data_IF_962362679746
#
_entry.id   IF_962362679746
#
_cell.length_a   1.000
_cell.length_b   1.000
_cell.length_c   1.000
_cell.angle_alpha   90.00
_cell.angle_beta   90.00
_cell.angle_gamma   90.00
#
_symmetry.space_group_name_H-M   'P 1'
#
loop_
_entity.id
_entity.type
_entity.pdbx_description
1 polymer ?
#
# COMPACT_ATOMS: atom_id res chain seq x y z
N UNK A 1 9.17 -2.61 -11.85
CA UNK A 1 8.70 -3.28 -12.46
C UNK A 1 6.89 -4.23 -11.42
N UNK A 2 6.16 -4.11 -11.75
CA UNK A 2 4.79 -4.70 -11.20
C UNK A 2 4.39 -5.80 -11.96
N UNK A 3 4.70 -7.76 -11.19
CA UNK A 3 4.57 -8.43 -11.84
C UNK A 3 3.20 -9.31 -10.68
N UNK A 4 2.84 -10.09 -11.74
CA UNK A 4 1.39 -10.78 -10.61
C UNK A 4 2.21 -12.14 -10.84
N UNK A 5 2.33 -12.78 -9.51
CA UNK A 5 2.91 -14.74 -9.42
C UNK A 5 1.51 -15.21 -10.34
N UNK A 6 2.14 -16.61 -10.54
CA UNK A 6 1.15 -17.64 -11.13
C UNK A 6 0.02 -18.06 -9.85
N UNK A 7 -0.37 -18.65 -10.31
CA UNK A 7 -1.65 -19.48 -9.00
C UNK A 7 -1.09 -19.96 -7.92
N UNK A 8 -0.15 -20.96 -9.00
CA UNK A 8 0.85 -21.85 -8.19
C UNK A 8 2.26 -21.11 -7.59
N UNK A 9 2.33 -20.17 -8.26
CA UNK A 9 3.61 -19.51 -7.48
C UNK A 9 3.73 -18.81 -6.45
N UNK A 10 2.15 -18.28 -6.70
CA UNK A 10 1.57 -17.05 -5.60
C UNK A 10 1.12 -17.80 -4.12
N UNK A 11 1.20 -18.70 -4.34
CA UNK A 11 0.89 -20.10 -2.78
C UNK A 11 2.10 -20.98 -2.58
N UNK A 12 3.36 -21.05 -3.19
CA UNK A 12 4.32 -21.27 -2.62
C UNK A 12 5.41 -19.70 -2.23
N UNK A 13 5.34 -18.74 -2.72
CA UNK A 13 5.66 -17.36 -2.15
C UNK A 13 4.48 -17.21 -1.14
N UNK A 14 3.82 -17.00 -1.15
CA UNK A 14 2.79 -17.05 0.33
C UNK A 14 3.55 -17.66 1.38
N UNK A 15 3.64 -18.72 1.17
CA UNK A 15 4.33 -19.52 2.30
C UNK A 15 5.66 -20.01 2.85
N UNK A 16 6.39 -18.80 2.07
CA UNK A 16 7.93 -18.68 2.40
C UNK A 16 7.20 -16.86 2.72
N UNK A 17 6.84 -15.80 2.44
CA UNK A 17 6.80 -14.75 3.05
C UNK A 17 5.77 -14.69 4.08
N UNK A 18 5.57 -16.06 4.84
CA UNK A 18 4.91 -16.17 6.43
C UNK A 18 5.89 -16.54 7.02
N UNK A 19 6.84 -17.28 6.33
CA UNK A 19 7.69 -17.94 7.33
C UNK A 19 8.78 -16.96 7.70
N UNK A 20 9.04 -16.21 6.56
CA UNK A 20 10.14 -14.63 7.22
C UNK A 20 9.53 -14.27 7.78
N UNK A 21 8.06 -13.28 7.24
CA UNK A 21 7.40 -12.52 8.24
C UNK A 21 7.75 -13.11 9.57
N UNK A 22 7.02 -14.41 9.98
CA UNK A 22 7.55 -14.89 11.63
C UNK A 22 9.10 -14.69 12.26
N UNK A 23 10.40 -14.86 11.12
CA UNK A 23 11.47 -14.73 11.46
C UNK A 23 11.63 -13.15 12.02
N UNK A 24 10.82 -12.21 11.23
CA UNK A 24 11.27 -10.84 11.40
C UNK A 24 10.88 -10.43 12.27
N UNK A 25 9.51 -10.37 12.73
CA UNK A 25 8.61 -10.25 13.56
C UNK A 25 9.65 -11.11 14.92
N UNK A 26 10.11 -11.87 15.32
CA UNK A 26 11.26 -12.19 16.39
C UNK A 26 12.02 -11.22 16.46
N UNK A 27 13.10 -11.08 15.32
CA UNK A 27 13.93 -10.23 14.56
C UNK A 27 13.57 -8.73 15.36
N UNK A 28 12.49 -7.71 14.69
CA UNK A 28 11.65 -6.36 15.46
C UNK A 28 11.74 -6.56 17.08
N UNK A 29 11.07 -7.60 17.34
CA UNK A 29 11.17 -8.07 19.17
C UNK A 29 12.91 -7.50 19.54
N UNK A 30 13.18 -8.18 19.41
CA UNK A 30 15.30 -8.29 19.60
C UNK A 30 15.68 -7.12 19.62
N UNK A 31 15.44 -6.23 18.22
CA UNK A 31 15.93 -4.76 17.93
C UNK A 31 15.51 -3.91 18.29
N UNK A 32 14.43 -3.91 19.16
CA UNK A 32 13.39 -2.56 19.55
C UNK A 32 12.82 -2.52 18.04
N UNK A 33 12.69 -2.60 17.34
CA UNK A 33 12.21 -1.93 15.99
C UNK A 33 10.40 -2.07 15.91
N UNK A 34 9.97 -2.88 16.56
CA UNK A 34 8.48 -3.12 16.78
C UNK A 34 7.59 -1.76 16.09
N UNK A 35 8.05 -0.75 17.18
CA UNK A 35 6.68 0.15 16.70
C UNK A 35 7.52 1.76 15.55
N UNK A 36 8.87 1.13 14.68
CA UNK A 36 9.21 1.41 13.99
C UNK A 36 8.60 0.99 12.70
N UNK A 37 9.10 -0.09 12.35
CA UNK A 37 9.05 -0.64 10.61
C UNK A 37 7.33 -0.77 11.09
N UNK A 38 6.24 -0.66 10.18
CA UNK A 38 4.77 -0.34 10.31
C UNK A 38 4.50 -0.83 8.95
N UNK A 39 5.18 -1.20 7.98
CA UNK A 39 4.79 -1.78 7.09
C UNK A 39 4.88 -3.18 6.40
N UNK A 40 2.97 -4.01 6.43
CA UNK A 40 3.15 -4.70 5.67
C UNK A 40 3.18 -5.92 6.87
N UNK A 41 3.08 -5.50 7.94
CA UNK A 41 2.95 -6.19 9.71
C UNK A 41 2.16 -6.21 10.15
N UNK A 42 1.73 -7.62 10.92
CA UNK A 42 0.49 -7.72 11.21
C UNK A 42 0.59 -7.30 13.34
N UNK A 43 0.71 -5.70 12.87
CA UNK A 43 0.62 -4.85 14.04
C UNK A 43 -0.67 -4.87 15.15
N UNK A 44 -2.01 -5.78 14.20
CA UNK A 44 -3.52 -4.97 14.87
C UNK A 44 -3.85 -4.05 14.65
N UNK A 45 -2.61 -2.72 14.18
CA UNK A 45 -2.59 -1.23 14.00
C UNK A 45 -3.23 -0.94 12.43
N UNK A 46 -3.98 0.33 12.09
CA UNK A 46 -4.21 0.79 10.67
C UNK A 46 -3.35 1.50 10.62
N UNK A 47 -2.75 2.24 9.03
CA UNK A 47 -2.50 3.59 8.91
C UNK A 47 -2.90 4.66 9.65
N UNK A 48 -4.18 4.67 9.99
CA UNK A 48 -4.67 5.78 10.81
C UNK A 48 -3.80 5.73 12.08
N UNK A 49 -3.42 4.82 12.50
CA UNK A 49 -3.22 4.73 14.27
C UNK A 49 -1.70 5.28 14.06
N UNK A 50 -0.67 5.18 13.04
CA UNK A 50 0.39 5.48 13.20
C UNK A 50 0.52 7.06 12.44
N UNK A 51 -0.51 7.16 11.53
CA UNK A 51 -0.52 8.92 11.38
C UNK A 51 -0.55 9.84 12.51
N UNK A 52 -1.65 8.75 13.53
CA UNK A 52 -2.22 9.62 14.52
C UNK A 52 -1.15 9.74 16.23
N UNK A 53 -0.38 8.90 15.94
CA UNK A 53 1.16 8.77 17.04
C UNK A 53 1.85 9.85 16.36
N UNK A 54 2.24 9.71 14.30
CA UNK A 54 3.55 11.01 14.26
C UNK A 54 2.62 11.94 14.17
N UNK A 55 1.55 12.32 14.23
CA UNK A 55 1.15 14.16 14.72
C UNK A 55 1.03 14.19 16.16
N UNK A 56 0.97 12.99 16.80
CA UNK A 56 1.24 13.58 18.33
C UNK A 56 2.25 13.48 19.00
N UNK A 57 3.53 13.12 18.26
CA UNK A 57 4.77 13.71 18.30
C UNK A 57 5.13 14.29 17.96
N UNK A 58 4.62 15.15 16.70
CA UNK A 58 5.05 15.84 15.93
C UNK A 58 5.01 17.64 17.02
N UNK A 59 3.35 17.19 17.43
CA UNK A 59 3.00 18.40 18.50
C UNK A 59 3.86 18.27 20.01
N UNK A 60 4.15 17.17 20.29
CA UNK A 60 4.63 17.51 21.48
C UNK A 60 6.29 18.27 21.70
N UNK A 61 6.91 17.90 20.04
CA UNK A 61 8.21 18.58 20.09
C UNK A 61 8.44 20.26 19.39
N UNK A 62 7.30 20.50 18.91
CA UNK A 62 6.78 21.62 18.04
C UNK A 62 7.95 22.93 18.67
N UNK A 63 8.03 23.93 17.91
CA UNK A 63 8.19 23.85 16.30
C UNK A 63 9.54 22.57 15.84
N UNK A 64 9.23 21.87 15.17
CA UNK A 64 9.87 20.96 14.98
C UNK A 64 9.76 20.40 12.84
N UNK A 65 11.04 19.57 12.41
CA UNK A 65 10.44 19.44 10.95
C UNK A 65 10.45 18.15 10.99
N UNK A 66 9.51 17.80 10.26
CA UNK A 66 8.92 16.76 9.48
C UNK A 66 9.23 16.33 7.96
N UNK A 67 9.85 15.26 7.71
CA UNK A 67 10.41 14.73 6.99
C UNK A 67 10.18 13.62 6.06
N UNK A 68 9.22 13.68 5.32
CA UNK A 68 8.65 12.38 4.13
C UNK A 68 9.57 12.14 3.31
N UNK A 69 9.97 10.94 3.31
CA UNK A 69 11.61 10.30 2.19
C UNK A 69 10.73 9.28 1.52
N UNK A 70 10.89 9.46 -0.10
CA UNK A 70 10.67 8.34 -1.03
C UNK A 70 12.26 7.35 -1.66
N UNK A 71 12.23 6.23 -1.61
CA UNK A 71 13.51 6.07 -1.84
C UNK A 71 12.99 5.73 -3.29
N UNK A 72 14.29 5.59 -4.51
CA UNK A 72 14.02 5.98 -6.06
C UNK A 72 13.98 4.13 -6.14
N UNK A 73 13.04 3.99 -7.07
CA UNK A 73 13.10 2.62 -7.43
C UNK A 73 12.56 1.15 -6.66
N UNK A 74 12.78 1.37 -5.43
CA UNK A 74 13.06 0.92 -3.81
C UNK A 74 13.03 -0.68 -4.39
N UNK A 75 12.02 -1.46 -4.82
CA UNK A 75 11.61 -2.75 -5.20
C UNK A 75 12.81 -2.70 -6.31
N UNK A 76 12.98 -1.97 -7.30
CA UNK A 76 13.47 -2.43 -8.66
C UNK A 76 15.00 -2.34 -7.87
N UNK A 77 15.87 -2.22 -7.28
CA UNK A 77 16.71 -1.47 -6.82
C UNK A 77 17.47 -2.88 -5.48
N UNK A 78 16.97 -3.86 -5.53
CA UNK A 78 17.19 -4.34 -4.32
C UNK A 78 18.33 -5.03 -4.91
N UNK A 79 19.60 -5.31 -4.59
CA UNK A 79 20.81 -5.75 -4.81
C UNK A 79 20.69 -7.11 -4.37
N UNK A 80 20.40 -8.29 -5.28
CA UNK A 80 20.45 -9.74 -4.98
C UNK A 80 21.61 -10.22 -4.09
N UNK A 81 22.85 -10.13 -4.18
CA UNK A 81 23.89 -10.76 -3.27
C UNK A 81 23.45 -9.93 -1.95
N UNK A 82 23.23 -8.83 -1.46
CA UNK A 82 23.22 -8.81 -0.17
C UNK A 82 21.40 -9.19 0.46
N UNK A 83 20.91 -8.85 -0.42
CA UNK A 83 19.40 -9.52 -0.01
C UNK A 83 19.51 -11.17 0.33
N UNK A 84 20.42 -12.30 -0.40
CA UNK A 84 20.76 -13.17 0.03
C UNK A 84 21.59 -13.40 1.09
N UNK A 85 22.56 -12.37 1.08
CA UNK A 85 23.12 -12.78 2.50
C UNK A 85 22.20 -12.14 3.76
N UNK A 86 21.36 -11.40 3.82
CA UNK A 86 20.27 -11.08 4.81
C UNK A 86 19.82 -12.42 5.13
N UNK A 87 18.88 -12.75 3.90
CA UNK A 87 18.00 -14.08 4.25
C UNK A 87 18.57 -15.41 4.49
N UNK A 88 20.09 -15.28 4.68
CA UNK A 88 21.24 -16.45 4.83
C UNK A 88 21.29 -15.73 6.76
N UNK A 89 21.59 -14.55 6.97
CA UNK A 89 21.52 -14.37 8.81
C UNK A 89 20.13 -14.74 9.45
N UNK A 90 18.85 -14.25 8.68
CA UNK A 90 17.44 -14.28 8.91
C UNK A 90 17.50 -15.85 9.29
N UNK A 91 17.54 -16.76 8.53
CA UNK A 91 17.44 -18.45 8.58
C UNK A 91 18.79 -18.66 9.78
N UNK A 92 19.88 -18.21 10.04
CA UNK A 92 21.03 -18.33 10.40
C UNK A 92 21.65 -19.50 10.20
N UNK A 93 21.63 -19.32 8.67
CA UNK A 93 22.63 -20.46 7.54
C UNK A 93 23.46 -19.76 7.00
N UNK A 94 24.65 -21.12 7.25
CA UNK A 94 26.27 -20.38 6.08
C UNK A 94 25.52 -20.78 4.63
N UNK A 95 24.25 -21.72 3.85
CA UNK A 95 23.84 -21.70 2.56
C UNK A 95 22.44 -21.94 2.47
N UNK A 96 22.01 -21.13 1.72
CA UNK A 96 20.45 -21.38 1.75
C UNK A 96 20.21 -22.88 1.52
N UNK A 97 19.55 -23.54 2.06
CA UNK A 97 18.61 -24.87 1.74
C UNK A 97 17.89 -24.82 0.52
N UNK A 98 18.17 -26.29 -0.13
CA UNK A 98 17.79 -26.08 -1.85
C UNK A 98 16.17 -25.47 -2.16
N UNK A 99 15.11 -25.59 -1.20
CA UNK A 99 13.91 -24.82 -1.18
C UNK A 99 14.12 -23.24 -1.09
N UNK A 100 14.65 -22.89 -0.42
CA UNK A 100 15.21 -21.49 -0.31
C UNK A 100 15.77 -20.83 -1.08
N UNK A 101 16.81 -21.57 -1.78
CA UNK A 101 17.14 -21.17 -3.01
C UNK A 101 16.60 -21.22 -3.94
N UNK A 102 15.44 -22.25 -4.41
CA UNK A 102 14.65 -21.86 -5.88
C UNK A 102 13.34 -21.08 -5.01
N UNK A 103 13.09 -20.55 -3.76
CA UNK A 103 12.12 -19.71 -3.82
C UNK A 103 13.22 -18.27 -4.38
N UNK A 104 14.07 -17.84 -3.72
CA UNK A 104 14.67 -17.02 -3.94
C UNK A 104 15.09 -16.76 -5.27
N UNK A 105 15.60 -17.77 -5.93
CA UNK A 105 15.64 -17.42 -7.72
C UNK A 105 14.61 -17.38 -7.85
N UNK A 106 13.71 -17.90 -7.60
CA UNK A 106 12.18 -17.32 -8.55
C UNK A 106 11.81 -16.22 -8.03
N UNK A 107 12.33 -15.16 -7.56
CA UNK A 107 12.03 -13.49 -7.41
C UNK A 107 13.09 -13.35 -7.60
N UNK A 108 14.63 -13.65 -7.65
CA UNK A 108 15.44 -12.72 -8.76
C UNK A 108 15.99 -12.97 -9.62
N UNK A 109 15.42 -14.16 -10.20
CA UNK A 109 15.51 -14.45 -11.45
C UNK A 109 14.65 -15.03 -12.40
N UNK A 110 13.43 -14.13 -12.16
CA UNK A 110 11.78 -14.46 -12.30
C UNK A 110 11.65 -14.89 -14.23
N UNK A 111 10.55 -15.42 -14.57
CA UNK A 111 10.38 -15.02 -16.02
C UNK A 111 8.83 -14.34 -16.03
N UNK A 112 8.70 -13.45 -16.73
CA UNK A 112 7.67 -12.25 -17.15
C UNK A 112 7.13 -12.76 -18.58
N UNK A 113 5.97 -11.97 -18.48
CA UNK A 113 5.17 -12.13 -19.96
C UNK A 113 4.33 -10.44 -20.11
N UNK A 114 4.68 -9.77 -20.68
CA UNK A 114 3.98 -8.74 -20.67
C UNK A 114 2.66 -9.03 -21.24
N UNK A 115 1.48 -8.07 -20.51
CA UNK A 115 -0.02 -8.42 -20.36
C UNK A 115 -1.03 -7.67 -21.64
N UNK A 116 0.39 -6.72 -22.39
CA UNK A 116 0.17 -6.24 -23.81
C UNK A 116 0.01 -7.27 -24.53
N UNK A 117 1.29 -8.13 -24.52
CA UNK A 117 1.32 -9.68 -25.48
C UNK A 117 0.40 -10.28 -25.84
N UNK A 118 -0.24 -10.08 -24.45
CA UNK A 118 -1.45 -11.15 -24.20
C UNK A 118 -2.38 -10.80 -24.82
N UNK A 119 -2.68 -9.46 -24.41
CA UNK A 119 -4.22 -8.57 -25.01
C UNK A 119 -3.80 -8.41 -26.81
N UNK A 120 -3.14 -8.53 -27.17
CA UNK A 120 -3.01 -8.38 -28.73
C UNK A 120 -3.11 -10.23 -29.18
N UNK A 121 -2.99 -10.87 -28.71
CA UNK A 121 -3.59 -12.19 -29.42
C UNK A 121 -4.85 -12.87 -29.03
N UNK A 122 -5.31 -12.82 -30.07
CA UNK A 122 -6.65 -13.64 -30.37
C UNK A 122 -7.26 -14.53 -29.25
N UNK A 123 -6.49 -15.62 -29.27
CA UNK A 123 -6.95 -16.80 -28.23
C UNK A 123 -6.67 -16.56 -26.70
N UNK A 124 -6.64 -15.25 -26.41
CA UNK A 124 -6.88 -14.89 -24.72
C UNK A 124 -7.39 -13.51 -24.92
N UNK A 125 -7.80 -13.17 -25.50
CA UNK A 125 -8.45 -12.22 -25.71
C UNK A 125 -10.47 -12.16 -25.30
N UNK A 126 -10.59 -12.80 -25.37
CA UNK A 126 -12.24 -13.31 -24.67
C UNK A 126 -11.68 -13.51 -22.87
N UNK A 127 -10.59 -14.50 -22.83
CA UNK A 127 -10.51 -14.69 -21.85
C UNK A 127 -10.15 -13.67 -20.90
N UNK A 128 -9.38 -12.69 -21.13
CA UNK A 128 -8.62 -11.82 -20.04
C UNK A 128 -10.02 -10.38 -20.52
N UNK A 129 -10.75 -10.13 -20.87
CA UNK A 129 -12.33 -9.26 -21.12
C UNK A 129 -13.34 -10.02 -20.46
N UNK A 130 -13.28 -11.63 -20.09
CA UNK A 130 -14.21 -11.77 -19.25
C UNK A 130 -14.65 -11.51 -17.79
N UNK A 131 -15.42 -11.03 -17.13
CA UNK A 131 -15.57 -10.95 -15.96
C UNK A 131 -15.38 -12.10 -14.92
N UNK A 132 -14.95 -13.37 -15.65
CA UNK A 132 -14.95 -14.65 -14.66
C UNK A 132 -13.15 -14.68 -14.30
N UNK A 133 -13.38 -14.89 -12.68
CA UNK A 133 -12.38 -15.44 -12.18
C UNK A 133 -11.29 -16.69 -12.79
N UNK A 134 -11.05 -16.91 -14.22
CA UNK A 134 -10.68 -18.32 -15.04
C UNK A 134 -9.58 -18.14 -15.48
N UNK A 135 -8.67 -19.22 -15.59
CA UNK A 135 -7.27 -18.60 -15.63
C UNK A 135 -7.20 -18.43 -17.42
N UNK A 136 -6.43 -17.34 -17.54
CA UNK A 136 -6.29 -16.84 -18.97
C UNK A 136 -5.49 -17.53 -19.68
N UNK A 137 -4.45 -18.45 -19.19
CA UNK A 137 -3.50 -19.61 -20.21
C UNK A 137 -2.58 -20.00 -19.10
N UNK A 138 -2.32 -21.26 -19.23
CA UNK A 138 -1.01 -21.47 -18.71
C UNK A 138 0.09 -21.50 -19.36
N UNK A 139 1.37 -21.94 -18.74
CA UNK A 139 2.36 -21.89 -19.68
C UNK A 139 2.40 -22.40 -20.75
N UNK A 140 2.39 -23.31 -20.54
CA UNK A 140 2.02 -24.29 -22.22
C UNK A 140 1.33 -23.88 -23.42
N UNK A 141 -0.12 -23.42 -23.13
CA UNK A 141 -0.52 -22.72 -24.17
C UNK A 141 0.30 -21.05 -24.17
N UNK A 142 0.31 -20.49 -23.32
CA UNK A 142 1.60 -19.23 -23.80
C UNK A 142 2.87 -19.85 -24.42
N UNK A 143 3.61 -20.70 -24.40
CA UNK A 143 4.24 -21.17 -25.71
C UNK A 143 4.08 -20.99 -27.23
N UNK A 144 2.99 -22.35 -26.75
CA UNK A 144 2.42 -23.17 -27.64
C UNK A 144 1.56 -21.64 -28.89
N UNK A 145 1.04 -20.27 -28.02
CA UNK A 145 0.69 -19.22 -28.99
C UNK A 145 2.19 -18.29 -29.85
N UNK A 146 3.27 -18.87 -29.00
CA UNK A 146 4.21 -18.21 -29.37
C UNK A 146 4.21 -16.85 -28.27
N UNK A 147 3.90 -16.62 -27.23
CA UNK A 147 4.08 -15.62 -26.64
C UNK A 147 5.42 -15.68 -25.83
N UNK A 148 6.08 -14.22 -25.93
CA UNK A 148 7.47 -13.94 -25.58
C UNK A 148 7.22 -14.28 -23.64
N UNK A 149 8.15 -14.99 -23.71
CA UNK A 149 8.41 -15.28 -21.86
C UNK A 149 9.54 -14.65 -21.84
N UNK A 150 10.06 -12.79 -21.02
CA UNK A 150 10.82 -12.76 -21.08
C UNK A 150 11.78 -12.93 -19.84
N UNK A 151 13.28 -12.82 -19.25
CA UNK A 151 13.69 -13.38 -18.36
C UNK A 151 14.48 -11.86 -17.73
N UNK A 152 13.94 -11.96 -16.61
CA UNK A 152 14.80 -11.11 -15.75
C UNK A 152 16.42 -11.24 -15.39
N UNK A 153 16.90 -10.29 -15.91
CA UNK A 153 18.56 -10.84 -16.17
C UNK A 153 19.46 -10.03 -15.07
N UNK A 154 18.63 -8.79 -14.67
CA UNK A 154 19.48 -8.17 -13.88
C UNK A 154 19.81 -8.60 -12.37
N UNK A 155 20.72 -7.90 -11.92
CA UNK A 155 21.85 -8.56 -10.51
C UNK A 155 20.64 -7.98 -9.22
N UNK A 156 20.09 -6.90 -9.51
CA UNK A 156 19.16 -6.33 -8.70
C UNK A 156 17.86 -6.01 -8.79
N UNK A 157 17.02 -5.55 -7.98
CA UNK A 157 15.02 -6.07 -8.11
C UNK A 157 15.00 -6.96 -8.16
N UNK A 158 13.41 -7.04 -7.36
CA UNK A 158 12.20 -7.93 -7.14
C UNK A 158 11.24 -7.63 -8.05
N UNK A 159 10.35 -8.49 -8.32
CA UNK A 159 8.83 -7.80 -8.56
C UNK A 159 8.34 -7.67 -7.53
N UNK A 160 7.56 -6.38 -7.97
CA UNK A 160 5.75 -5.80 -7.28
C UNK A 160 5.04 -6.39 -7.48
N UNK A 161 4.37 -6.66 -6.41
CA UNK A 161 3.20 -7.65 -6.24
C UNK A 161 3.17 -8.99 -6.18
N UNK A 162 4.21 -9.39 -6.08
CA UNK A 162 4.34 -11.30 -5.60
C UNK A 162 4.29 -11.22 -4.11
N UNK A 163 3.61 -12.55 -3.91
CA UNK A 163 3.57 -12.62 -2.17
C UNK A 163 4.89 -12.13 -1.16
N UNK A 164 5.85 -12.27 -2.05
CA UNK A 164 7.01 -12.72 -0.79
C UNK A 164 7.64 -10.93 -0.99
N UNK A 165 8.15 -10.63 -1.61
CA UNK A 165 8.72 -9.06 -2.35
C UNK A 165 8.30 -8.10 -0.97
N UNK A 166 7.61 -7.91 -0.57
CA UNK A 166 7.17 -7.01 0.43
C UNK A 166 7.66 -7.67 2.09
N UNK A 167 7.80 -8.59 2.28
CA UNK A 167 8.61 -9.01 3.36
C UNK A 167 10.39 -8.98 3.06
N UNK A 168 10.85 -9.37 1.86
CA UNK A 168 12.18 -9.39 1.49
C UNK A 168 12.45 -7.49 1.34
N UNK A 169 12.08 -6.86 1.05
CA UNK A 169 12.37 -5.44 0.94
C UNK A 169 12.41 -4.84 2.94
N UNK A 170 11.26 -5.49 3.35
CA UNK A 170 11.51 -5.45 5.19
C UNK A 170 12.77 -5.73 5.41
N UNK A 171 13.22 -6.82 5.11
CA UNK A 171 14.48 -7.34 5.43
C UNK A 171 15.50 -6.58 5.13
N UNK A 172 15.56 -6.48 3.85
CA UNK A 172 16.55 -5.80 3.14
C UNK A 172 17.01 -4.25 3.49
N UNK A 173 15.84 -3.82 4.65
CA UNK A 173 16.00 -2.58 5.42
C UNK A 173 16.37 -2.89 6.90
N UNK A 174 15.92 -3.64 7.41
CA UNK A 174 15.78 -3.89 8.60
C UNK A 174 17.70 -3.43 9.48
N UNK A 175 18.61 -3.78 9.15
CA UNK A 175 19.70 -2.79 9.49
C UNK A 175 19.62 -1.16 9.49
N UNK A 176 19.16 -0.84 8.56
CA UNK A 176 19.20 0.78 8.33
C UNK A 176 17.77 1.49 9.10
N UNK A 177 16.81 -0.14 9.34
CA UNK A 177 15.96 0.85 10.45
C UNK A 177 16.37 0.88 11.82
N UNK A 178 17.19 0.02 11.95
CA UNK A 178 18.50 -0.03 13.58
C UNK A 178 18.73 1.17 13.69
N UNK A 179 19.61 0.95 12.65
CA UNK A 179 20.83 2.30 12.58
C UNK A 179 19.92 3.60 12.51
N UNK A 180 18.77 3.72 12.27
CA UNK A 180 18.04 4.96 12.02
C UNK A 180 17.23 4.86 13.55
N UNK A 181 16.45 4.35 13.88
CA UNK A 181 16.09 4.18 15.01
C UNK A 181 17.26 4.73 16.26
N UNK A 182 17.85 4.18 16.56
CA UNK A 182 19.42 4.89 17.22
C UNK A 182 19.27 5.95 17.04
N UNK A 183 19.83 6.68 15.82
CA UNK A 183 20.20 7.70 15.37
C UNK A 183 19.23 9.10 15.89
N UNK A 184 17.55 8.58 15.24
CA UNK A 184 16.63 9.15 16.04
C UNK A 184 16.11 9.28 17.44
N UNK A 185 16.38 8.19 17.89
CA UNK A 185 16.07 7.94 19.43
C UNK A 185 17.21 8.77 20.44
N UNK A 186 18.35 9.44 19.89
CA UNK A 186 19.90 10.01 20.66
C UNK A 186 19.10 11.26 20.42
N UNK A 187 18.38 12.05 19.21
CA UNK A 187 18.08 13.07 18.70
C UNK A 187 16.63 13.56 19.09
N UNK A 188 16.21 12.35 20.10
CA UNK A 188 14.64 13.10 20.09
C UNK A 188 13.72 13.12 19.04
N UNK A 189 13.87 12.67 18.41
CA UNK A 189 13.12 11.86 16.54
C UNK A 189 12.51 10.69 16.95
N UNK A 190 11.72 11.36 15.87
CA UNK A 190 10.41 9.42 15.25
C UNK A 190 10.91 8.93 14.23
N UNK A 191 11.36 8.37 14.18
CA UNK A 191 11.58 7.60 12.82
C UNK A 191 10.64 6.25 12.93
N UNK A 192 9.60 6.14 11.73
CA UNK A 192 9.30 4.83 10.76
C UNK A 192 8.97 4.97 9.58
N UNK A 193 8.96 3.76 9.69
CA UNK A 193 8.92 2.77 7.77
C UNK A 193 7.61 2.39 7.19
N UNK A 194 6.71 2.95 5.99
CA UNK A 194 5.89 1.97 5.26
C UNK A 194 6.71 1.68 4.32
N UNK A 195 7.23 0.15 4.23
CA UNK A 195 7.78 -0.29 2.54
C UNK A 195 8.78 0.99 2.43
N UNK A 196 8.94 1.68 1.38
CA UNK A 196 9.35 2.85 0.82
C UNK A 196 9.32 3.90 1.34
N UNK A 197 8.47 3.99 1.72
CA UNK A 197 7.79 5.69 2.59
C UNK A 197 8.53 5.91 4.27
N UNK A 198 9.73 6.51 4.28
CA UNK A 198 10.07 6.68 5.53
C UNK A 198 9.72 8.00 6.12
N UNK A 199 9.28 8.20 7.31
CA UNK A 199 8.54 9.13 8.24
C UNK A 199 10.23 9.61 9.24
N UNK A 200 11.00 10.57 9.19
CA UNK A 200 11.39 11.32 9.97
C UNK A 200 10.95 12.49 10.77
N UNK A 201 10.88 12.75 12.05
CA UNK A 201 10.02 13.83 12.49
C UNK A 201 11.30 14.20 13.73
N UNK A 202 11.68 15.65 13.98
CA UNK A 202 12.99 15.89 14.65
C UNK A 202 12.88 17.31 14.95
N UNK A 203 13.58 17.52 15.90
CA UNK A 203 14.55 19.12 16.13
C UNK A 203 14.43 19.42 14.83
N UNK A 204 14.55 20.38 14.60
CA UNK A 204 15.72 21.79 13.63
C UNK A 204 16.49 21.61 13.51
N UNK A 205 17.50 20.92 14.49
CA UNK A 205 18.76 21.24 15.25
C UNK A 205 19.35 19.76 14.16
N UNK A 206 18.49 18.67 14.27
CA UNK A 206 18.80 17.33 13.88
C UNK A 206 18.53 17.07 12.87
N UNK A 207 18.13 17.82 12.08
CA UNK A 207 16.97 17.39 10.86
C UNK A 207 18.33 17.14 9.26
N UNK A 208 19.12 18.31 9.19
CA UNK A 208 19.93 17.88 8.05
C UNK A 208 20.86 16.56 8.46
N UNK A 209 21.33 16.11 9.51
CA UNK A 209 22.39 15.29 10.45
C UNK A 209 21.59 14.05 9.90
N UNK A 210 20.21 14.07 10.83
CA UNK A 210 19.46 12.95 10.01
C UNK A 210 18.97 11.81 8.86
N UNK A 211 18.72 12.99 7.83
CA UNK A 211 18.19 13.33 6.78
C UNK A 211 20.03 12.73 6.10
N UNK A 212 21.04 13.36 6.14
CA UNK A 212 22.39 13.22 5.24
C UNK A 212 22.85 11.83 5.84
N UNK A 213 22.33 11.01 7.46
CA UNK A 213 22.85 9.74 8.16
C UNK A 213 21.85 8.72 6.75
N UNK A 214 20.57 8.86 6.71
CA UNK A 214 19.67 8.32 5.96
C UNK A 214 20.39 7.89 4.74
N UNK A 215 21.07 9.43 3.84
CA UNK A 215 21.31 9.00 2.74
C UNK A 215 22.35 8.20 2.38
N UNK A 216 23.22 8.02 3.61
CA UNK A 216 24.60 7.60 3.66
C UNK A 216 24.36 6.10 3.70
N UNK A 217 23.21 5.51 4.78
CA UNK A 217 22.90 4.50 5.02
C UNK A 217 22.18 3.64 3.78
N UNK A 218 21.09 4.00 3.13
CA UNK A 218 20.88 4.27 2.03
C UNK A 218 21.62 3.81 0.73
N UNK A 219 22.94 4.23 0.42
CA UNK A 219 24.03 4.21 -0.65
C UNK A 219 25.22 3.42 0.06
N UNK A 220 24.92 3.28 1.01
CA UNK A 220 25.68 1.31 1.45
C UNK A 220 25.02 0.13 0.97
N UNK A 221 24.00 0.19 0.64
CA UNK A 221 23.07 -0.78 0.10
C UNK A 221 22.56 -0.80 -1.41
N UNK A 222 23.40 0.39 -2.09
CA UNK A 222 22.91 0.84 -3.33
C UNK A 222 21.43 1.48 -3.49
N UNK A 223 20.78 2.02 -2.44
CA UNK A 223 19.74 2.61 -2.71
C UNK A 223 20.22 3.82 -2.80
N UNK A 224 19.07 4.92 -2.59
CA UNK A 224 19.11 6.22 -3.25
C UNK A 224 17.64 6.54 -2.67
N UNK A 225 17.53 7.77 -2.46
CA UNK A 225 16.56 9.08 -1.91
C UNK A 225 15.92 9.61 -3.26
N UNK A 226 14.50 9.68 -3.27
CA UNK A 226 13.75 11.00 -4.52
C UNK A 226 13.78 11.88 -4.21
N UNK A 227 14.78 12.71 -4.06
CA UNK A 227 14.33 14.27 -3.79
C UNK A 227 13.16 14.94 -4.27
N UNK A 228 12.96 14.44 -5.70
CA UNK A 228 11.98 15.12 -5.95
C UNK A 228 10.60 15.25 -5.38
N UNK A 229 10.47 13.61 -4.53
CA UNK A 229 9.50 13.00 -4.09
C UNK A 229 9.36 13.52 -2.67
N UNK A 230 10.98 13.67 -2.11
CA UNK A 230 11.02 14.08 -0.53
C UNK A 230 10.66 15.45 0.13
N UNK A 231 9.15 14.99 0.93
CA UNK A 231 8.98 16.63 1.42
C UNK A 231 9.72 16.61 2.97
N UNK A 232 9.92 18.29 2.99
CA UNK A 232 10.35 18.92 4.10
C UNK A 232 9.63 19.44 4.34
N UNK A 233 9.19 20.00 5.40
CA UNK A 233 7.98 20.82 5.50
C UNK A 233 8.23 21.16 7.46
N UNK A 234 8.29 22.19 7.69
CA UNK A 234 8.13 23.03 8.98
C UNK A 234 6.53 22.52 9.58
N UNK A 235 6.56 22.24 10.86
CA UNK A 235 5.35 21.68 11.90
C UNK A 235 5.62 22.72 12.56
N UNK A 236 5.15 24.13 12.87
CA UNK A 236 4.92 24.63 13.95
C UNK A 236 3.69 25.03 14.17
N UNK A 237 3.52 25.49 15.94
CA UNK A 237 2.21 25.70 15.92
C UNK A 237 1.44 26.92 15.89
N UNK A 238 1.80 27.68 15.13
CA UNK A 238 2.12 29.16 14.81
C UNK A 238 1.52 29.18 13.26
N UNK A 239 1.74 28.36 12.40
CA UNK A 239 1.87 28.02 11.09
C UNK A 239 0.88 27.36 11.11
N UNK A 240 0.19 27.44 9.74
CA UNK A 240 -0.93 26.89 8.78
C UNK A 240 -0.65 25.22 7.99
N UNK A 241 0.99 25.15 8.40
CA UNK A 241 1.75 24.47 7.02
C UNK A 241 1.15 22.82 7.76
N UNK A 242 1.12 21.92 6.61
CA UNK A 242 0.66 20.65 6.63
C UNK A 242 1.94 19.63 5.93
N UNK A 243 2.07 18.70 6.86
CA UNK A 243 2.37 17.57 6.39
C UNK A 243 1.34 16.41 5.41
N UNK A 244 1.61 15.70 4.86
CA UNK A 244 1.26 14.40 4.09
C UNK A 244 2.11 13.27 5.26
N UNK A 245 1.16 12.25 5.42
CA UNK A 245 1.49 11.29 5.79
C UNK A 245 0.54 9.79 5.34
N UNK A 246 0.79 9.16 5.18
CA UNK A 246 0.07 7.29 5.03
C UNK A 246 -1.58 7.56 4.67
N UNK A 247 -1.91 8.80 3.49
CA UNK A 247 -2.93 9.04 2.88
C UNK A 247 -3.91 10.36 4.02
N UNK A 248 -2.92 11.05 4.76
CA UNK A 248 -3.62 11.74 5.41
C UNK A 248 -2.31 13.53 5.25
N UNK A 249 -3.39 14.26 5.34
CA UNK A 249 -2.79 15.82 5.55
C UNK A 249 -3.21 15.98 6.77
N UNK A 250 -1.83 16.73 7.98
CA UNK A 250 -1.97 16.94 8.53
C UNK A 250 -1.14 18.43 9.53
N UNK A 251 -1.57 18.88 10.06
CA UNK A 251 -1.54 20.25 10.64
C UNK A 251 -1.55 20.43 12.08
N UNK A 252 -0.83 21.36 12.94
CA UNK A 252 -1.43 21.54 14.23
C UNK A 252 -2.73 21.53 14.34
N UNK A 253 -3.83 22.68 13.74
CA UNK A 253 -5.16 22.30 13.91
C UNK A 253 -5.56 21.33 13.87
N UNK A 254 -4.96 20.32 12.88
CA UNK A 254 -5.98 18.74 12.93
C UNK A 254 -5.42 18.67 11.73
N UNK A 255 -6.35 17.26 11.41
CA UNK A 255 -5.98 16.30 10.12
C UNK A 255 -7.64 15.97 8.79
N UNK A 256 -6.82 15.99 7.76
CA UNK A 256 -7.87 15.70 7.14
C UNK A 256 -7.81 14.12 6.20
N UNK A 257 -8.30 13.99 4.99
CA UNK A 257 -8.08 12.95 4.63
C UNK A 257 -7.40 13.41 3.06
N UNK A 258 -6.30 12.86 2.82
CA UNK A 258 -5.95 13.42 1.18
C UNK A 258 -6.45 13.75 0.27
N UNK A 259 -6.47 14.90 -0.40
CA UNK A 259 -7.64 15.53 -1.61
C UNK A 259 -7.65 14.23 -2.54
N UNK A 260 -6.51 13.76 -2.92
CA UNK A 260 -6.73 12.37 -4.43
C UNK A 260 -7.28 11.47 -3.57
N UNK A 261 -7.32 11.05 -2.06
CA UNK A 261 -7.67 9.60 -1.60
C UNK A 261 -9.01 9.89 -1.87
N UNK A 262 -9.68 11.04 -1.28
CA UNK A 262 -11.22 10.92 -1.06
C UNK A 262 -11.70 11.19 -2.82
N UNK A 263 -10.87 12.08 -3.38
CA UNK A 263 -11.06 12.25 -5.11
C UNK A 263 -11.94 10.92 -5.97
N UNK A 264 -10.60 9.86 -5.31
CA UNK A 264 -10.57 8.26 -6.11
C UNK A 264 -11.55 7.49 -5.56
N UNK A 265 -12.17 8.05 -4.15
CA UNK A 265 -13.09 7.31 -3.53
C UNK A 265 -14.46 7.89 -4.41
N UNK A 266 -14.33 9.19 -4.51
CA UNK A 266 -15.81 9.70 -5.58
C UNK A 266 -15.83 9.21 -6.70
N UNK A 267 -14.98 8.89 -7.29
CA UNK A 267 -15.03 8.44 -8.91
C UNK A 267 -15.13 7.34 -8.59
N UNK A 268 -15.04 6.40 -7.42
CA UNK A 268 -15.56 4.90 -7.07
C UNK A 268 -17.15 4.98 -7.16
N UNK A 269 -18.06 5.73 -6.47
CA UNK A 269 -18.67 6.35 -6.03
C UNK A 269 -19.99 6.21 -7.16
N UNK A 270 -19.58 7.41 -8.13
CA UNK A 270 -20.18 7.75 -9.27
C UNK A 270 -20.34 6.58 -9.67
N UNK A 271 -19.01 6.10 -10.64
CA UNK A 271 -18.69 4.63 -11.15
C UNK A 271 -20.05 3.46 -10.96
N UNK A 272 -20.06 3.02 -9.86
CA UNK A 272 -20.37 2.51 -8.82
C UNK A 272 -22.09 1.99 -9.32
N UNK A 273 -22.30 3.66 -8.49
CA UNK A 273 -23.99 4.33 -8.84
C UNK A 273 -24.65 4.24 -10.53
N UNK A 274 -23.46 4.80 -11.05
CA UNK A 274 -24.00 4.59 -12.88
C UNK A 274 -24.31 3.46 -13.14
N UNK A 275 -23.42 2.03 -12.94
CA UNK A 275 -23.10 0.64 -13.23
C UNK A 275 -24.66 0.32 -12.91
N UNK A 276 -24.75 0.25 -11.45
CA UNK A 276 -25.88 -0.25 -10.77
C UNK A 276 -27.21 0.15 -11.36
N UNK A 277 -27.02 1.57 -11.99
CA UNK A 277 -28.51 2.07 -12.44
C UNK A 277 -28.58 1.66 -13.89
N UNK A 278 -27.80 1.40 -14.43
CA UNK A 278 -28.05 0.91 -15.41
C UNK A 278 -28.14 -0.09 -15.68
N UNK A 279 -27.44 -1.51 -14.80
CA UNK A 279 -28.00 -2.82 -15.14
C UNK A 279 -28.97 -3.50 -14.10
N UNK A 280 -29.44 -2.35 -13.43
CA UNK A 280 -30.56 -2.60 -12.56
C UNK A 280 -31.87 -2.03 -13.49
N UNK A 281 -32.02 -0.96 -14.41
CA UNK A 281 -33.01 -0.61 -15.34
C UNK A 281 -32.90 -1.88 -16.36
N UNK A 282 -32.13 -2.10 -17.22
CA UNK A 282 -31.70 -3.35 -17.98
C UNK A 282 -32.57 -4.58 -16.92
N UNK A 283 -31.97 -4.85 -16.17
CA UNK A 283 -32.80 -5.92 -15.17
C UNK A 283 -34.74 -5.86 -15.65
N UNK A 284 -34.87 -4.16 -15.03
CA UNK A 284 -36.33 -4.31 -14.82
C UNK A 284 -37.02 -4.04 -16.23
N UNK A 285 -36.09 -3.99 -17.74
CA UNK A 285 -37.20 -3.84 -18.80
C UNK A 285 -36.87 -5.25 -19.22
N UNK A 286 -36.05 -5.99 -18.94
CA UNK A 286 -36.25 -7.23 -19.21
C UNK A 286 -37.42 -8.21 -18.14
N UNK A 287 -37.79 -7.65 -17.55
CA UNK A 287 -38.88 -8.04 -16.35
C UNK A 287 -38.31 -8.87 -15.49
N UNK A 288 -36.92 -9.28 -15.17
CA UNK A 288 -36.37 -10.32 -14.21
C UNK A 288 -36.20 -9.36 -12.79
N UNK A 289 -36.76 -8.26 -12.73
CA UNK A 289 -36.33 -7.03 -11.99
C UNK A 289 -37.72 -6.12 -11.54
N UNK A 290 -38.18 -5.51 -9.92
CA UNK A 290 -39.46 -4.70 -10.03
C UNK A 290 -38.59 -3.63 -9.63
N UNK A 291 -36.84 -3.16 -9.62
CA UNK A 291 -36.24 -2.16 -8.69
C UNK A 291 -34.91 -2.10 -8.98
N UNK A 292 -34.32 -1.49 -9.11
CA UNK A 292 -32.98 -1.32 -8.65
C UNK A 292 -32.21 -1.58 -7.61
N UNK A 293 -31.70 -2.52 -7.61
CA UNK A 293 -31.23 -3.44 -6.01
C UNK A 293 -29.89 -2.45 -5.56
N UNK A 294 -29.99 -1.46 -4.65
CA UNK A 294 -29.27 -1.29 -3.97
C UNK A 294 -28.31 -1.28 -3.05
N UNK A 295 -28.68 -2.25 -2.23
CA UNK A 295 -28.12 -3.06 -1.44
C UNK A 295 -26.73 -3.17 -0.89
N UNK A 296 -25.78 -3.49 -2.24
CA UNK A 296 -24.64 -3.31 -2.10
C UNK A 296 -24.04 -1.94 -2.26
N UNK A 297 -24.44 -1.11 -2.86
CA UNK A 297 -24.07 0.37 -2.45
C UNK A 297 -24.04 1.23 -1.35
N UNK A 298 -25.18 0.63 -0.93
CA UNK A 298 -25.31 1.17 0.52
C UNK A 298 -24.47 0.36 1.64
N UNK A 299 -23.89 -0.74 1.58
CA UNK A 299 -23.12 -1.50 2.56
C UNK A 299 -21.58 -1.13 2.25
N UNK A 300 -21.27 -0.08 0.37
CA UNK A 300 -19.88 -0.17 0.32
C UNK A 300 -20.31 1.13 0.59
N UNK A 301 -20.54 2.46 0.59
CA UNK A 301 -20.49 3.61 0.62
C UNK A 301 -21.03 4.35 1.98
N UNK A 302 -21.83 3.87 2.37
CA UNK A 302 -22.73 4.22 4.12
C UNK A 302 -21.82 3.57 5.51
N UNK A 303 -21.63 4.21 6.08
CA UNK A 303 -20.85 3.42 7.54
C UNK A 303 -21.78 2.24 8.39
N UNK A 304 -21.99 1.56 7.40
CA UNK A 304 -22.52 -0.05 7.58
C UNK A 304 -21.88 -0.76 7.15
N UNK A 305 -21.54 -1.60 8.30
CA UNK A 305 -20.50 -2.89 8.57
C UNK A 305 -19.19 -2.39 8.64
N UNK A 306 -17.77 -3.95 8.80
CA UNK A 306 -16.37 -3.08 9.44
C UNK A 306 -15.74 -2.74 7.99
N UNK A 307 -15.79 -3.59 7.07
CA UNK A 307 -14.78 -3.07 5.86
C UNK A 307 -14.97 -2.35 4.53
N UNK A 308 -15.17 -1.05 5.21
CA UNK A 308 -15.46 -0.32 3.75
C UNK A 308 -14.60 1.56 4.61
N UNK A 309 -14.49 2.24 2.95
CA UNK A 309 -13.99 3.65 2.99
C UNK A 309 -14.67 4.33 4.01
N UNK A 310 -15.77 4.29 4.44
CA UNK A 310 -16.62 5.46 5.55
C UNK A 310 -16.25 4.50 6.86
N UNK A 311 -16.44 3.53 7.22
CA UNK A 311 -16.14 3.04 8.25
C UNK A 311 -14.26 3.19 8.85
N UNK A 312 -13.41 3.25 7.54
CA UNK A 312 -11.95 3.67 7.54
C UNK A 312 -11.71 4.76 8.42
N UNK A 313 -12.76 5.66 7.62
CA UNK A 313 -12.60 7.33 7.89
C UNK A 313 -13.04 7.53 9.00
N UNK A 314 -14.11 6.87 9.50
CA UNK A 314 -14.55 7.73 10.76
C UNK A 314 -13.69 6.82 11.87
N UNK A 315 -13.22 5.75 11.64
CA UNK A 315 -11.96 5.16 12.73
C UNK A 315 -10.68 5.97 13.11
N UNK A 316 -10.65 6.43 11.67
CA UNK A 316 -9.40 7.50 11.47
C UNK A 316 -9.82 8.42 12.21
N UNK A 317 -10.66 9.37 11.47
CA UNK A 317 -11.30 10.67 12.64
C UNK A 317 -11.56 10.30 13.89
N UNK A 318 -11.78 9.67 14.47
CA UNK A 318 -11.56 9.36 16.57
C UNK A 318 -9.70 8.86 16.40
N UNK A 319 -9.31 8.21 15.78
CA UNK A 319 -7.79 8.21 16.18
C UNK A 319 -7.57 9.57 16.20
N UNK A 320 -7.38 9.89 15.30
CA UNK A 320 -6.63 11.46 14.61
C UNK A 320 -7.49 12.61 15.34
N UNK A 321 -8.61 12.11 16.53
CA UNK A 321 -8.95 13.38 17.14
C UNK A 321 -9.70 14.42 15.73
N UNK A 322 -9.90 14.42 15.31
CA UNK A 322 -10.07 15.54 14.15
C UNK A 322 -11.54 15.32 13.52
N UNK A 323 -12.01 16.45 13.62
CA UNK A 323 -13.62 17.04 13.05
C UNK A 323 -13.44 17.26 11.52
N UNK A 324 -12.17 17.50 11.13
CA UNK A 324 -11.92 17.42 9.42
C UNK A 324 -12.12 16.16 9.28
N UNK A 325 -11.88 15.28 9.10
CA UNK A 325 -11.57 13.74 8.56
C UNK A 325 -13.29 13.59 8.70
N UNK A 326 -14.06 13.97 9.70
CA UNK A 326 -15.40 13.64 10.15
C UNK A 326 -16.51 14.34 9.04
N UNK A 327 -15.72 15.68 9.10
CA UNK A 327 -16.89 16.52 7.98
C UNK A 327 -16.45 16.04 6.87
N UNK A 328 -15.46 15.46 6.21
CA UNK A 328 -15.23 15.01 4.66
C UNK A 328 -15.81 13.96 4.54
N UNK A 329 -16.27 13.18 5.43
CA UNK A 329 -16.64 11.43 5.78
C UNK A 329 -18.07 11.67 5.41
N UNK A 330 -19.01 12.75 6.03
CA UNK A 330 -20.24 13.16 6.70
C UNK A 330 -20.45 13.41 5.06
N UNK A 331 -20.04 14.22 4.53
CA UNK A 331 -20.23 15.14 3.15
C UNK A 331 -19.82 14.13 2.37
N UNK A 332 -19.16 12.76 1.96
CA UNK A 332 -19.32 11.89 0.90
C UNK A 332 -20.78 10.40 1.50
N UNK A 333 -20.51 10.45 2.52
CA UNK A 333 -21.84 9.96 2.82
C UNK A 333 -23.39 10.44 2.33
N UNK A 334 -23.60 11.68 2.89
CA UNK A 334 -24.55 12.44 2.01
C UNK A 334 -24.72 12.53 0.69
N UNK A 335 -24.10 12.69 -0.40
CA UNK A 335 -23.80 12.31 -1.32
C UNK A 335 -24.02 10.97 -2.03
N UNK A 336 -23.31 10.01 -1.30
CA UNK A 336 -23.56 8.65 -1.89
C UNK A 336 -25.02 8.14 -1.51
N UNK A 337 -25.71 8.18 -0.16
CA UNK A 337 -27.06 8.58 0.14
C UNK A 337 -28.06 9.14 -1.08
N UNK A 338 -27.58 10.40 -1.19
CA UNK A 338 -28.72 11.26 -2.20
C UNK A 338 -28.49 10.46 -3.48
N UNK A 339 -27.20 10.21 -4.02
CA UNK A 339 -26.99 9.57 -5.69
C UNK A 339 -27.87 8.38 -5.04
N UNK A 340 -28.14 7.40 -4.41
CA UNK A 340 -28.30 5.94 -4.32
C UNK A 340 -30.20 6.20 -4.45
N UNK A 341 -30.33 7.56 -3.23
CA UNK A 341 -32.35 7.63 -3.40
C UNK A 341 -32.72 8.11 -4.93
N UNK A 342 -31.93 9.21 -5.74
CA UNK A 342 -32.16 9.08 -7.01
C UNK A 342 -32.53 7.68 -7.83
N UNK A 343 -31.55 6.65 -7.48
CA UNK A 343 -31.89 5.13 -8.60
C UNK A 343 -33.25 4.73 -8.01
N UNK A 344 -33.63 4.81 -6.86
CA UNK A 344 -35.02 4.45 -6.58
C UNK A 344 -35.93 5.14 -7.06
N UNK A 345 -36.00 6.18 -7.03
CA UNK A 345 -37.01 7.33 -7.05
C UNK A 345 -37.80 7.43 -8.91
N UNK A 346 -36.87 6.73 -9.68
CA UNK A 346 -37.39 6.42 -11.21
C UNK A 346 -37.88 5.50 -11.19
N UNK A 347 -39.00 5.00 -9.92
CA UNK A 347 -40.06 3.89 -10.31
C UNK A 347 -41.17 4.54 -11.01
N UNK A 348 -41.33 4.11 -11.95
CA UNK A 348 -42.98 4.49 -13.07
C UNK A 348 -43.83 4.26 -11.97
N UNK A 349 -44.67 4.94 -12.05
CA UNK A 349 -45.99 5.08 -10.99
C UNK A 349 -46.60 3.89 -12.02
N UNK A 350 -47.28 2.50 -10.53
CA UNK A 350 -47.77 1.51 -10.88
C UNK A 350 -48.79 2.67 -11.63
N UNK A 351 -49.38 2.61 -12.33
CA UNK A 351 -51.02 2.79 -12.56
C UNK A 351 -51.91 1.44 -12.04
N UNK A 352 -53.24 2.32 -10.97
CA UNK A 352 -53.45 1.27 -10.57
C UNK A 352 -55.18 0.71 -11.52
#
# INVERSE_FOLDING_TARGET
MICYASHRDAAILSLYSYKITELLEAEYGRRGLTDNVIGYRKLGRSNYDFAAQARAFALDIAPCKVMAFDVTGFFDNLDHKLLKAKLKMLLDVKELPGDWYSVFKAVTKFRHIELANIREHEAFLDRINSPSYRLIGTIKEMKAAGINIGLHEDRFGVPQGTPISACLSNLYMLDIDKEMQLACFNSNALYQRYSDDILVISPHEHAEMLKDRLGDLLSNVSLSLNDDKSEISDFDPAATQSFQYLGFDMSPSGATIRASSLARQWRKMRRAVRITGEDGRAAIEAGYAESVFTKKLRKRFSPIGVRNFSSYARRAAKALGSKGVLRQIKRFEREADQAIRNLNASRPKRQR
#
